data_IF_678048228222
#
_entry.id   IF_678048228222
#
_cell.length_a   1.000
_cell.length_b   1.000
_cell.length_c   1.000
_cell.angle_alpha   90.00
_cell.angle_beta   90.00
_cell.angle_gamma   90.00
#
_symmetry.space_group_name_H-M   'P 1'
#
loop_
_entity.id
_entity.type
_entity.pdbx_description
1 polymer ?
#
# COMPACT_ATOMS: atom_id res chain seq x y z
N UNK A 1 -6.79 -14.64 17.80
CA UNK A 1 -7.07 -13.06 17.22
C UNK A 1 -8.20 -12.45 18.20
N UNK A 2 -8.92 -12.74 18.50
CA UNK A 2 -10.09 -12.53 19.13
C UNK A 2 -9.85 -10.97 20.64
N UNK A 3 -8.91 -11.20 20.93
CA UNK A 3 -8.10 -10.27 22.05
C UNK A 3 -7.20 -9.27 21.65
N UNK A 4 -7.25 -9.27 19.95
CA UNK A 4 -6.17 -8.10 19.46
C UNK A 4 -7.01 -7.23 18.56
N UNK A 5 -6.55 -6.23 18.55
CA UNK A 5 -7.24 -5.12 17.81
C UNK A 5 -5.84 -4.52 16.81
N UNK A 6 -6.13 -4.58 16.04
CA UNK A 6 -5.51 -4.15 14.59
C UNK A 6 -5.47 -2.75 14.59
N UNK A 7 -4.16 -2.01 14.38
CA UNK A 7 -4.27 -0.36 13.85
C UNK A 7 -3.52 0.02 12.92
N UNK A 8 -4.31 -0.09 12.02
CA UNK A 8 -3.70 0.69 10.26
C UNK A 8 -3.24 1.87 10.17
N UNK A 9 -2.29 1.98 9.92
CA UNK A 9 -1.46 3.11 9.68
C UNK A 9 -1.80 3.46 8.43
N UNK A 10 -2.73 4.39 8.30
CA UNK A 10 -2.73 5.06 6.65
C UNK A 10 -3.05 6.86 5.99
N UNK A 11 -2.19 7.28 7.14
CA UNK A 11 -2.34 8.77 7.20
C UNK A 11 -0.88 9.45 6.28
N UNK A 12 -0.25 8.74 5.95
CA UNK A 12 1.14 9.69 5.19
C UNK A 12 0.71 10.25 3.81
N UNK A 13 1.16 11.61 3.55
CA UNK A 13 1.41 12.31 2.82
C UNK A 13 1.43 11.75 1.05
N UNK A 14 2.43 10.44 1.03
CA UNK A 14 2.48 10.25 -0.30
C UNK A 14 3.05 10.72 -1.19
N UNK A 15 3.67 11.32 -0.71
CA UNK A 15 4.39 12.43 -1.73
C UNK A 15 5.66 12.00 -2.70
N UNK A 16 6.31 10.96 -2.49
CA UNK A 16 6.91 10.02 -3.66
C UNK A 16 6.15 9.22 -4.95
N UNK A 17 4.70 9.26 -4.87
CA UNK A 17 4.09 8.48 -5.49
C UNK A 17 3.02 9.76 -6.16
N UNK A 18 3.38 10.90 -5.99
CA UNK A 18 2.69 12.20 -6.68
C UNK A 18 3.02 11.81 -8.55
N UNK A 19 2.06 12.02 -9.24
CA UNK A 19 1.06 13.00 -9.12
C UNK A 19 -0.23 11.72 -8.82
N UNK A 20 -0.07 10.67 -8.52
CA UNK A 20 -0.82 10.04 -8.02
C UNK A 20 -1.95 10.29 -6.62
N UNK A 21 -0.97 10.39 -6.03
CA UNK A 21 -1.09 11.30 -4.80
C UNK A 21 -2.54 12.69 -4.06
N UNK A 22 -2.19 13.01 -5.67
CA UNK A 22 -2.34 14.76 -5.49
C UNK A 22 -3.94 14.85 -5.09
N UNK A 23 -5.30 14.04 -5.22
CA UNK A 23 -6.78 14.09 -4.98
C UNK A 23 -6.69 12.94 -4.01
N UNK A 24 -6.17 11.71 -3.37
CA UNK A 24 -6.57 10.58 -2.32
C UNK A 24 -5.13 10.94 -1.67
N UNK A 25 -5.04 10.07 -0.42
CA UNK A 25 -3.82 9.22 0.40
C UNK A 25 -3.18 7.82 -0.35
N UNK A 26 -1.84 7.74 -0.03
CA UNK A 26 -1.21 6.53 -0.90
C UNK A 26 -2.10 5.11 -0.76
N UNK A 27 -2.64 5.03 0.49
CA UNK A 27 -3.64 3.50 0.45
C UNK A 27 -4.66 3.46 -0.17
N UNK A 28 -5.18 4.70 -0.69
CA UNK A 28 -6.30 4.76 -1.74
C UNK A 28 -5.63 4.24 -2.93
N UNK A 29 -4.78 4.55 -3.63
CA UNK A 29 -4.36 4.63 -4.59
C UNK A 29 -4.90 3.17 -5.47
N UNK A 30 -5.13 3.05 -6.92
CA UNK A 30 -5.72 1.73 -7.20
C UNK A 30 -4.92 1.28 -7.53
N UNK A 31 -4.49 -0.52 -7.44
CA UNK A 31 -3.75 -1.81 -7.41
C UNK A 31 -4.39 -2.69 -8.39
N UNK A 32 -3.69 -3.37 -9.10
CA UNK A 32 -3.71 -4.43 -9.46
C UNK A 32 -5.31 -4.96 -10.61
N UNK A 33 -6.12 -3.82 -11.05
CA UNK A 33 -6.98 -3.66 -11.53
C UNK A 33 -8.04 -3.29 -10.96
N UNK A 34 -8.34 -3.77 -9.79
CA UNK A 34 -9.73 -3.91 -8.90
C UNK A 34 -9.76 -3.79 -7.71
N UNK A 35 -8.19 -3.62 -6.70
CA UNK A 35 -7.78 -3.37 -5.55
C UNK A 35 -7.35 -2.04 -5.25
N UNK A 36 -7.67 -1.22 -4.07
CA UNK A 36 -6.68 -0.47 -3.63
C UNK A 36 -5.19 -0.49 -2.89
N UNK A 37 -4.40 -0.55 -2.68
CA UNK A 37 -3.30 -0.53 -1.96
C UNK A 37 -3.86 -0.96 -0.38
N UNK A 38 -4.58 -0.45 0.18
CA UNK A 38 -5.19 -0.73 1.37
C UNK A 38 -5.58 -2.25 1.67
N UNK A 39 -6.74 -2.98 0.30
CA UNK A 39 -7.50 -3.48 0.50
C UNK A 39 -5.63 -5.10 0.37
N UNK A 40 -4.79 -5.05 0.29
CA UNK A 40 -4.04 -6.08 0.28
C UNK A 40 -3.63 -6.44 2.20
N UNK A 41 -3.40 -5.15 2.97
CA UNK A 41 -3.54 -5.18 3.95
C UNK A 41 -4.61 -5.53 4.97
N UNK A 42 -5.70 -5.12 4.68
CA UNK A 42 -7.32 -5.59 4.97
C UNK A 42 -7.54 -7.11 5.05
N UNK A 43 -7.29 -7.45 3.55
CA UNK A 43 -7.32 -8.68 3.31
C UNK A 43 -6.69 -9.67 4.01
N UNK A 44 -5.43 -9.55 4.52
CA UNK A 44 -4.55 -10.47 5.59
C UNK A 44 -5.28 -10.11 6.79
N UNK A 45 -6.14 -8.93 7.03
CA UNK A 45 -6.64 -8.77 8.29
C UNK A 45 -7.52 -10.12 8.47
N UNK A 46 -8.68 -10.28 7.49
CA UNK A 46 -9.40 -11.16 7.53
C UNK A 46 -9.38 -12.51 7.67
N UNK A 47 -8.38 -12.66 6.81
CA UNK A 47 -7.52 -14.14 6.31
C UNK A 47 -6.89 -14.62 7.74
N UNK A 48 -6.79 -13.68 8.72
CA UNK A 48 -5.74 -14.23 9.65
C UNK A 48 -7.07 -14.37 10.91
N UNK A 49 -8.30 -14.32 10.76
CA UNK A 49 -9.25 -13.83 11.52
C UNK A 49 -8.85 -12.38 12.74
N UNK A 50 -8.34 -11.50 11.80
CA UNK A 50 -8.34 -10.18 12.55
C UNK A 50 -9.32 -9.21 12.21
N UNK A 51 -10.48 -9.45 13.47
CA UNK A 51 -12.07 -8.40 13.04
C UNK A 51 -12.11 -7.25 13.69
N UNK A 52 -11.11 -6.93 14.69
CA UNK A 52 -11.38 -5.68 14.94
C UNK A 52 -10.39 -4.95 14.40
N UNK A 53 -10.55 -3.78 13.39
CA UNK A 53 -9.34 -2.69 13.25
C UNK A 53 -10.58 -1.31 13.32
N UNK A 54 -9.04 -0.58 13.52
CA UNK A 54 -9.19 0.72 13.31
C UNK A 54 -8.19 1.47 12.47
N UNK A 55 -8.37 2.31 11.56
CA UNK A 55 -7.81 2.92 10.10
C UNK A 55 -7.07 4.20 10.54
N UNK A 56 -6.07 4.93 10.93
CA UNK A 56 -5.73 6.09 11.55
C UNK A 56 -5.31 6.71 10.19
N UNK A 57 -6.54 8.02 9.77
CA UNK A 57 -6.16 8.64 8.24
C UNK A 57 -5.98 9.87 8.97
N UNK A 58 -5.19 10.54 7.91
CA UNK A 58 -5.14 12.33 8.25
C UNK A 58 -5.46 13.35 7.21
N UNK A 59 -4.07 12.73 5.59
CA UNK A 59 -4.53 13.48 4.63
C UNK A 59 -5.65 13.37 3.07
N UNK A 60 -6.19 13.79 2.87
CA UNK A 60 -7.14 13.22 1.60
C UNK A 60 -7.47 11.91 1.79
N UNK A 61 -8.51 11.95 2.87
CA UNK A 61 -9.51 10.37 3.32
C UNK A 61 -10.45 10.22 2.71
N UNK A 62 -11.16 11.82 2.06
CA UNK A 62 -12.60 11.44 1.77
C UNK A 62 -12.61 9.46 0.86
N UNK A 63 -11.85 9.68 -0.12
CA UNK A 63 -11.93 8.41 -1.51
C UNK A 63 -11.62 7.03 -0.50
N UNK A 64 -10.90 7.37 0.15
CA UNK A 64 -10.55 6.28 1.16
C UNK A 64 -11.47 5.95 2.25
N UNK A 65 -12.20 7.16 2.80
CA UNK A 65 -13.26 6.67 3.74
C UNK A 65 -14.91 6.19 3.22
N UNK A 66 -14.59 6.26 1.72
CA UNK A 66 -15.94 5.80 0.85
C UNK A 66 -15.82 4.61 0.55
N UNK A 67 -14.33 4.41 0.02
CA UNK A 67 -13.86 3.21 -0.01
C UNK A 67 -14.06 1.73 1.33
N UNK A 68 -13.60 2.03 2.00
CA UNK A 68 -13.89 1.33 3.36
C UNK A 68 -15.24 1.41 3.84
N UNK A 69 -16.24 2.38 3.49
CA UNK A 69 -17.42 1.73 4.13
C UNK A 69 -18.43 0.97 3.30
N UNK A 70 -17.57 1.25 1.69
CA UNK A 70 -18.71 0.48 1.33
C UNK A 70 -18.24 -1.03 0.65
N UNK A 71 -17.08 -0.85 1.10
CA UNK A 71 -16.26 -2.22 0.55
C UNK A 71 -16.18 -3.06 2.19
N UNK A 72 -15.97 -2.83 2.67
CA UNK A 72 -15.45 -3.49 3.85
C UNK A 72 -16.10 -3.25 5.04
N UNK A 73 -16.96 -2.46 5.38
CA UNK A 73 -17.96 -2.44 6.37
C UNK A 73 -19.09 -3.79 5.98
N UNK A 74 -19.30 -3.92 5.18
CA UNK A 74 -20.12 -5.33 4.82
C UNK A 74 -19.28 -7.00 4.95
N UNK A 75 -17.96 -6.77 5.36
CA UNK A 75 -17.27 -7.96 5.40
C UNK A 75 -17.05 -8.25 6.90
N UNK A 76 -17.56 -7.68 7.70
CA UNK A 76 -17.42 -7.91 9.43
C UNK A 76 -18.93 -7.82 10.21
N UNK A 77 -19.46 -8.57 10.79
CA UNK A 77 -20.27 -8.85 11.20
C UNK A 77 -20.40 -7.58 12.93
N UNK A 78 -21.00 -7.01 12.51
CA UNK A 78 -21.81 -5.71 13.28
C UNK A 78 -21.93 -6.07 14.62
N UNK A 79 -23.09 -6.81 14.66
CA UNK A 79 -23.86 -7.36 15.31
C UNK A 79 -23.31 -8.43 16.68
N UNK A 80 -21.84 -8.30 15.90
CA UNK A 80 -21.22 -9.59 16.75
C UNK A 80 -19.95 -8.56 17.45
N UNK A 81 -19.83 -7.37 17.15
CA UNK A 81 -18.88 -6.64 17.90
C UNK A 81 -17.59 -6.44 17.18
N UNK A 82 -17.76 -7.36 15.69
CA UNK A 82 -16.62 -6.71 14.81
C UNK A 82 -16.88 -5.78 13.88
N UNK A 83 -15.70 -4.70 13.40
CA UNK A 83 -15.21 -3.84 13.07
C UNK A 83 -14.17 -3.65 12.51
N UNK A 84 -14.51 -3.06 11.36
CA UNK A 84 -13.13 -2.29 10.42
C UNK A 84 -13.88 -0.89 10.22
N UNK A 85 -13.25 0.30 10.89
CA UNK A 85 -13.31 2.01 11.34
C UNK A 85 -12.31 2.48 11.21
N UNK A 86 -12.80 3.68 10.61
CA UNK A 86 -11.97 4.79 10.13
C UNK A 86 -11.91 5.56 10.90
N UNK A 87 -10.38 5.88 12.39
CA UNK A 87 -10.57 7.21 12.61
C UNK A 87 -9.67 8.37 12.23
N UNK A 88 -10.19 9.70 11.92
CA UNK A 88 -10.19 10.36 11.73
C UNK A 88 -8.95 11.17 12.54
N UNK A 89 -8.49 12.31 13.13
CA UNK A 89 -7.79 12.89 13.69
C UNK A 89 -8.71 13.87 14.45
N UNK A 90 -8.90 13.39 15.60
CA UNK A 90 -10.08 13.72 16.45
C UNK A 90 -9.68 14.83 17.55
N UNK A 91 -8.05 15.60 17.51
CA UNK A 91 -8.21 16.85 18.24
C UNK A 91 -8.76 16.47 19.56
N UNK A 92 -8.02 15.45 20.12
CA UNK A 92 -8.71 15.09 21.75
C UNK A 92 -7.41 15.29 22.90
N UNK A 93 -6.13 14.95 22.25
CA UNK A 93 -5.36 14.93 23.14
C UNK A 93 -4.03 16.36 22.32
N UNK A 94 -4.07 16.61 21.66
CA UNK A 94 -3.13 17.65 20.33
C UNK A 94 -4.10 17.93 19.16
N UNK A 95 -3.90 19.76 19.34
CA UNK A 95 -4.26 20.31 18.47
C UNK A 95 -4.01 20.24 16.98
N UNK A 96 -2.48 19.48 16.76
CA UNK A 96 -1.79 19.69 15.76
C UNK A 96 -1.95 18.25 15.02
N UNK A 97 -1.80 18.20 13.79
CA UNK A 97 -1.61 16.89 12.85
C UNK A 97 -0.78 16.01 13.50
N UNK A 98 -0.81 14.71 13.20
CA UNK A 98 0.14 13.69 13.71
C UNK A 98 1.50 14.26 13.21
N UNK A 99 2.26 13.82 13.86
CA UNK A 99 3.54 14.18 13.94
C UNK A 99 4.87 13.39 13.27
N UNK A 100 4.23 11.90 13.88
CA UNK A 100 4.99 10.61 13.30
C UNK A 100 3.94 8.98 13.79
N UNK A 101 4.27 8.54 13.11
CA UNK A 101 3.45 7.54 13.23
C UNK A 101 3.18 6.69 15.01
N UNK A 102 3.80 7.04 15.42
CA UNK A 102 3.66 6.64 16.84
C UNK A 102 2.88 7.50 17.81
N UNK A 103 2.93 8.86 17.45
CA UNK A 103 1.72 10.04 17.60
C UNK A 103 0.67 9.95 17.01
N UNK A 104 0.23 9.02 15.65
CA UNK A 104 -0.91 8.64 15.52
C UNK A 104 -1.55 7.52 16.48
N UNK A 105 -0.45 7.13 16.90
CA UNK A 105 -1.36 5.82 17.71
C UNK A 105 -1.67 6.64 18.78
N UNK A 106 -0.66 7.73 19.45
CA UNK A 106 -1.19 8.02 21.01
C UNK A 106 -2.32 8.94 20.83
N UNK A 107 -2.42 9.71 20.02
CA UNK A 107 -3.70 10.80 19.79
C UNK A 107 -4.79 9.87 19.55
N UNK A 108 -4.78 8.77 19.12
CA UNK A 108 -6.30 8.13 19.62
C UNK A 108 -5.86 6.61 20.57
N UNK A 109 -5.21 6.67 21.60
CA UNK A 109 -5.25 6.02 23.18
C UNK A 109 -6.27 6.21 23.64
N UNK A 110 -7.29 6.94 23.46
CA UNK A 110 -8.59 6.34 24.53
C UNK A 110 -9.61 5.53 23.69
N UNK A 111 -9.62 5.76 21.90
CA UNK A 111 -10.41 4.81 21.45
C UNK A 111 -9.67 3.07 21.24
N UNK A 112 -8.06 2.88 21.54
CA UNK A 112 -7.69 1.66 21.57
C UNK A 112 -8.00 1.44 22.73
N UNK A 113 -7.79 2.11 24.01
CA UNK A 113 -8.05 1.91 25.31
C UNK A 113 -9.21 1.29 25.96
N UNK A 114 -10.58 1.66 25.10
CA UNK A 114 -12.13 1.80 25.17
C UNK A 114 -12.34 0.27 24.57
N UNK A 115 -11.57 -0.11 23.72
CA UNK A 115 -11.80 -1.91 23.26
C UNK A 115 -11.30 -2.83 24.10
N UNK A 116 -11.06 -2.50 25.25
CA UNK A 116 -9.81 -3.15 26.20
C UNK A 116 -9.27 -4.25 25.57
N UNK A 117 -8.36 -4.19 24.57
CA UNK A 117 -7.15 -5.45 24.10
C UNK A 117 -6.76 -5.53 24.41
N UNK A 118 -6.44 -7.43 24.39
CA UNK A 118 -4.93 -7.54 25.39
C UNK A 118 -3.83 -7.40 24.47
N UNK A 119 -4.40 -7.64 22.82
CA UNK A 119 -2.89 -7.22 22.37
C UNK A 119 -3.20 -5.95 20.84
N UNK A 120 -2.33 -5.61 20.74
CA UNK A 120 -1.81 -4.73 19.85
C UNK A 120 -1.56 -4.65 18.60
N UNK A 121 -1.74 -4.93 17.27
CA UNK A 121 -0.92 -4.63 16.31
C UNK A 121 -1.23 -3.76 15.30
N UNK A 122 0.18 -3.19 14.90
CA UNK A 122 -0.10 -2.35 14.31
C UNK A 122 0.81 -2.71 13.10
N UNK A 123 -0.06 -2.16 11.95
CA UNK A 123 0.07 -2.10 10.48
C UNK A 123 0.26 -1.10 9.75
N UNK A 124 0.92 -0.96 8.48
CA UNK A 124 0.98 -0.19 7.47
C UNK A 124 0.19 -0.29 6.44
N UNK A 125 -0.71 0.21 5.83
CA UNK A 125 -1.54 0.63 5.04
C UNK A 125 -0.75 0.76 3.37
N UNK A 126 -0.23 0.27 3.12
CA UNK A 126 1.18 0.95 1.49
C UNK A 126 1.89 -0.16 1.08
N UNK A 127 1.93 -1.37 1.92
CA UNK A 127 3.06 -2.57 1.60
C UNK A 127 1.90 -3.85 0.67
N UNK A 128 2.49 -4.15 -0.56
CA UNK A 128 1.67 -5.71 -0.99
C UNK A 128 2.42 -7.19 -0.39
N UNK A 129 2.11 -7.84 -0.04
CA UNK A 129 2.59 -9.00 0.64
C UNK A 129 1.14 -9.53 0.89
N UNK A 130 1.40 -10.91 1.06
CA UNK A 130 0.27 -11.89 1.87
C UNK A 130 1.11 -12.51 3.35
N UNK A 131 0.19 -12.28 4.39
CA UNK A 131 0.80 -12.62 5.56
C UNK A 131 -0.33 -12.72 6.59
N UNK A 132 -0.07 -14.13 7.32
CA UNK A 132 -1.21 -14.95 8.15
C UNK A 132 -0.56 -14.29 9.44
N UNK A 133 -0.74 -13.14 10.13
CA UNK A 133 -0.86 -12.41 11.29
C UNK A 133 -0.70 -13.47 12.50
N UNK A 134 -2.59 -14.44 12.08
CA UNK A 134 -2.07 -15.61 13.39
C UNK A 134 -1.05 -16.05 14.11
N UNK A 135 -0.14 -16.75 13.21
CA UNK A 135 1.09 -17.19 13.26
C UNK A 135 2.26 -16.54 13.87
N UNK A 136 2.37 -14.87 13.30
CA UNK A 136 2.80 -13.75 14.13
C UNK A 136 2.54 -13.86 15.89
N UNK A 137 1.07 -13.75 16.11
CA UNK A 137 0.34 -13.72 17.36
C UNK A 137 0.51 -15.49 18.05
N UNK A 138 0.72 -16.26 17.43
CA UNK A 138 0.84 -17.85 18.19
C UNK A 138 2.59 -17.56 18.41
N UNK A 139 3.37 -17.17 17.87
CA UNK A 139 4.98 -17.00 18.35
C UNK A 139 5.40 -16.08 19.03
N UNK A 140 4.48 -14.91 19.12
CA UNK A 140 4.41 -13.87 20.12
C UNK A 140 4.09 -14.81 22.20
N UNK A 141 2.71 -15.52 21.50
CA UNK A 141 2.32 -16.23 23.08
C UNK A 141 2.91 -16.75 23.23
N UNK A 142 3.70 -18.08 22.48
CA UNK A 142 4.63 -19.25 23.05
C UNK A 142 6.01 -18.70 23.71
N UNK A 143 6.35 -17.66 23.03
CA UNK A 143 7.67 -17.10 23.32
C UNK A 143 7.64 -16.16 24.07
N UNK A 144 6.62 -15.33 25.05
CA UNK A 144 6.32 -14.89 26.10
C UNK A 144 7.19 -13.48 25.83
N UNK A 145 6.94 -13.18 24.53
CA UNK A 145 7.31 -11.75 24.42
C UNK A 145 6.62 -10.69 24.80
N UNK A 146 7.33 -9.62 24.45
CA UNK A 146 6.18 -8.27 25.34
C UNK A 146 6.20 -6.93 23.79
N UNK A 147 7.14 -7.39 22.63
CA UNK A 147 6.76 -7.19 21.66
C UNK A 147 7.12 -7.76 20.57
N UNK A 148 7.15 -7.86 19.42
CA UNK A 148 7.54 -9.34 18.35
C UNK A 148 6.90 -8.10 17.23
N UNK A 149 8.41 -7.97 16.29
CA UNK A 149 8.34 -7.08 15.03
C UNK A 149 8.52 -8.26 13.82
N UNK A 150 7.76 -8.32 12.59
CA UNK A 150 7.92 -8.79 11.92
C UNK A 150 9.02 -8.33 10.79
N UNK A 151 9.97 -8.94 10.28
CA UNK A 151 11.08 -9.04 9.41
C UNK A 151 11.46 -9.77 8.47
N UNK A 152 12.04 -8.67 7.36
CA UNK A 152 12.40 -9.85 6.40
C UNK A 152 13.78 -10.16 5.71
N UNK A 153 14.46 -10.71 5.29
CA UNK A 153 15.71 -10.76 4.65
C UNK A 153 15.99 -9.72 3.71
N UNK A 154 16.97 -9.09 3.35
CA UNK A 154 17.29 -8.31 1.98
C UNK A 154 18.57 -8.21 1.98
N UNK A 155 18.40 -8.01 0.84
CA UNK A 155 20.84 -7.64 0.43
C UNK A 155 21.09 -6.53 1.05
N UNK A 156 22.40 -6.78 1.44
CA UNK A 156 22.66 -4.98 1.96
C UNK A 156 22.62 -3.55 1.41
N UNK A 157 22.53 -3.99 -0.15
CA UNK A 157 22.53 -2.79 -0.73
C UNK A 157 21.47 -2.06 -0.25
N UNK A 158 20.46 -2.53 0.09
CA UNK A 158 18.70 -1.97 0.02
C UNK A 158 18.47 -1.56 1.86
N UNK A 159 19.61 -1.49 2.00
CA UNK A 159 19.42 -1.27 3.95
C UNK A 159 18.97 0.43 4.08
N UNK A 160 19.25 1.36 3.27
CA UNK A 160 18.60 2.68 3.55
C UNK A 160 17.42 3.09 3.68
N UNK A 161 16.82 2.11 3.20
CA UNK A 161 15.24 2.56 2.97
C UNK A 161 14.23 1.63 4.17
N UNK A 162 15.29 1.24 5.11
CA UNK A 162 14.16 0.11 5.90
C UNK A 162 15.17 0.35 7.33
N UNK A 163 14.17 0.14 8.53
CA UNK A 163 14.83 -0.31 9.64
C UNK A 163 15.63 -1.66 9.65
N UNK A 164 17.23 -1.55 10.13
CA UNK A 164 17.85 -2.48 10.26
C UNK A 164 17.39 -3.12 11.57
N UNK A 165 17.46 -4.92 11.46
CA UNK A 165 17.01 -5.32 13.05
C UNK A 165 18.35 -5.99 13.17
N UNK A 166 18.80 -6.15 14.16
CA UNK A 166 19.69 -7.26 14.71
C UNK A 166 18.91 -8.02 15.69
N UNK A 167 19.16 -9.57 15.24
CA UNK A 167 18.44 -10.42 15.82
C UNK A 167 19.41 -11.67 16.24
N UNK A 168 19.38 -12.07 17.51
CA UNK A 168 20.44 -13.38 17.77
C UNK A 168 19.57 -14.16 17.58
N UNK A 169 20.48 -15.38 17.67
CA UNK A 169 20.06 -16.79 17.13
C UNK A 169 19.19 -17.10 17.81
N UNK A 170 18.69 -16.79 19.18
CA UNK A 170 17.04 -16.81 20.02
C UNK A 170 15.81 -16.28 19.09
N UNK A 171 16.06 -15.92 18.71
CA UNK A 171 14.72 -14.57 18.11
C UNK A 171 14.69 -13.24 18.38
N UNK A 172 15.68 -13.12 19.46
CA UNK A 172 15.90 -11.97 20.13
C UNK A 172 15.77 -10.55 19.54
N UNK A 173 15.46 -9.76 19.65
CA UNK A 173 15.83 -8.56 18.91
C UNK A 173 16.89 -7.49 19.73
N UNK A 174 18.37 -7.77 19.55
CA UNK A 174 18.74 -7.30 20.09
C UNK A 174 19.60 -5.47 20.00
N UNK A 175 19.27 -5.49 18.59
CA UNK A 175 19.23 -3.96 18.09
C UNK A 175 18.55 -3.35 16.98
N UNK A 176 18.31 -1.97 16.73
CA UNK A 176 17.48 -1.58 15.77
C UNK A 176 17.86 -0.59 15.22
N UNK A 177 18.20 -0.03 14.12
CA UNK A 177 18.70 1.33 13.91
C UNK A 177 17.51 1.40 12.24
N UNK A 178 16.90 2.78 12.38
CA UNK A 178 15.99 3.20 11.30
C UNK A 178 17.08 3.59 10.23
N UNK A 179 16.88 3.37 8.85
CA UNK A 179 17.57 3.66 7.59
C UNK A 179 19.22 4.07 7.56
N UNK A 180 19.87 3.90 8.02
CA UNK A 180 21.31 3.05 8.07
C UNK A 180 21.76 3.97 6.09
N UNK A 181 22.82 4.26 6.36
CA UNK A 181 23.59 4.12 4.78
C UNK A 181 23.75 3.11 4.78
N UNK A 182 24.53 2.30 5.78
CA UNK A 182 25.07 1.30 5.65
C UNK A 182 25.24 0.30 6.93
N UNK A 183 25.63 -0.98 6.54
CA UNK A 183 25.27 -1.72 7.90
C UNK A 183 26.24 -3.21 7.60
N UNK A 184 27.08 -3.04 8.66
CA UNK A 184 27.50 -4.46 8.98
C UNK A 184 26.90 -5.69 9.68
N UNK A 185 25.52 -5.22 10.31
CA UNK A 185 24.77 -6.34 10.95
C UNK A 185 24.17 -7.34 9.66
N UNK A 186 24.35 -8.62 10.16
CA UNK A 186 24.28 -10.01 8.98
C UNK A 186 22.70 -10.65 9.92
N UNK A 187 21.79 -11.33 9.00
CA UNK A 187 20.83 -11.80 9.64
C UNK A 187 21.71 -13.32 10.05
N UNK A 188 21.65 -13.91 11.01
CA UNK A 188 21.76 -14.98 11.74
C UNK A 188 20.78 -16.37 10.75
N UNK A 189 20.30 -16.04 10.56
CA UNK A 189 19.11 -17.34 9.74
C UNK A 189 19.59 -17.55 8.50
N UNK A 190 19.50 -16.03 7.52
CA UNK A 190 19.90 -16.43 6.47
C UNK A 190 21.48 -15.29 5.69
N UNK A 191 22.60 -16.16 5.08
CA UNK A 191 23.50 -15.97 4.69
C UNK A 191 23.62 -15.16 4.11
N UNK A 192 24.63 -13.76 4.28
CA UNK A 192 24.72 -12.99 3.44
C UNK A 192 23.27 -11.54 3.67
N UNK A 193 22.45 -11.63 3.94
CA UNK A 193 21.23 -10.90 4.42
C UNK A 193 21.53 -10.43 5.24
N UNK A 194 20.49 -9.25 5.46
CA UNK A 194 20.36 -8.55 6.24
C UNK A 194 18.71 -8.14 7.01
N UNK A 195 18.51 -8.48 7.60
CA UNK A 195 16.87 -8.70 8.45
C UNK A 195 16.15 -7.06 8.71
N UNK A 196 15.21 -6.92 7.72
CA UNK A 196 15.01 -5.55 8.13
C UNK A 196 13.15 -5.48 8.69
N UNK A 197 12.90 -4.62 9.33
CA UNK A 197 11.65 -4.11 9.57
C UNK A 197 10.80 -4.20 8.36
N UNK A 198 9.66 -4.97 8.17
CA UNK A 198 8.44 -4.86 7.76
C UNK A 198 7.37 -3.77 8.39
N UNK A 199 7.79 -2.90 9.26
CA UNK A 199 6.73 -1.80 9.92
C UNK A 199 5.49 -2.30 10.41
N UNK A 200 5.32 -3.92 10.78
CA UNK A 200 4.10 -4.36 11.57
C UNK A 200 5.25 -4.73 12.93
N UNK A 201 4.34 -4.41 13.98
CA UNK A 201 4.49 -5.00 15.31
C UNK A 201 3.22 -5.68 15.83
N UNK A 202 3.63 -6.28 16.92
CA UNK A 202 2.58 -6.69 17.77
C UNK A 202 3.17 -6.69 19.43
N UNK A 203 2.30 -6.08 19.73
CA UNK A 203 2.12 -5.35 21.22
C UNK A 203 1.49 -5.69 22.34
N UNK A 204 1.92 -6.31 23.66
CA UNK A 204 1.55 -6.38 24.67
C UNK A 204 0.96 -4.89 24.82
N UNK A 205 -0.96 -4.69 25.24
CA UNK A 205 -1.01 -3.39 25.72
C UNK A 205 -0.64 -2.69 26.41
N UNK A 206 -0.56 -3.61 27.59
CA UNK A 206 0.41 -2.48 29.00
C UNK A 206 1.44 -2.27 28.66
N UNK A 207 1.77 -2.57 27.81
CA UNK A 207 3.53 -2.09 26.84
C UNK A 207 3.95 -1.16 26.16
N UNK A 208 3.04 -1.24 25.10
CA UNK A 208 2.23 -0.29 24.04
C UNK A 208 2.11 1.23 24.51
N UNK A 209 0.99 1.18 25.79
CA UNK A 209 0.26 3.02 25.88
C UNK A 209 0.77 3.38 26.82
N UNK A 210 2.03 2.53 28.00
CA UNK A 210 2.62 3.51 28.68
C UNK A 210 3.78 3.89 28.03
N UNK A 211 4.29 3.15 27.02
CA UNK A 211 5.62 3.81 26.14
C UNK A 211 4.82 4.84 25.11
N UNK A 212 4.36 4.87 24.19
CA UNK A 212 3.42 5.93 23.71
C UNK A 212 2.83 7.19 24.38
N UNK A 213 2.73 7.29 26.03
CA UNK A 213 2.45 8.23 26.72
C UNK A 213 3.65 8.72 27.21
N UNK A 214 5.18 7.80 27.30
CA UNK A 214 6.50 8.39 27.38
C UNK A 214 6.91 8.95 26.57
N UNK A 215 6.74 9.00 25.39
CA UNK A 215 7.08 9.47 23.90
C UNK A 215 6.64 10.41 23.49
N UNK A 216 5.28 10.66 23.82
CA UNK A 216 4.45 11.82 23.91
C UNK A 216 5.01 12.76 24.72
N UNK A 217 5.81 12.79 25.70
CA UNK A 217 6.63 13.75 26.72
C UNK A 217 7.38 13.97 26.42
N UNK A 218 8.45 13.28 25.25
CA UNK A 218 9.78 13.82 25.06
C UNK A 218 9.63 14.87 23.51
N UNK A 219 9.95 16.09 24.43
CA UNK A 219 10.12 16.73 23.19
C UNK A 219 11.23 16.61 22.35
N UNK A 220 12.22 15.63 22.77
CA UNK A 220 13.28 15.49 21.26
C UNK A 220 12.54 14.49 20.30
N UNK A 221 11.18 14.07 20.69
CA UNK A 221 10.89 12.53 20.06
C UNK A 221 10.68 12.85 18.79
N UNK A 222 10.82 12.10 17.80
CA UNK A 222 10.02 12.62 16.39
C UNK A 222 8.63 11.72 16.31
N UNK A 223 7.99 10.86 17.14
CA UNK A 223 7.22 10.49 17.65
C UNK A 223 6.60 9.43 16.64
N UNK A 224 8.00 8.68 16.54
CA UNK A 224 7.91 7.61 15.21
C UNK A 224 8.19 6.22 15.81
N UNK A 225 7.65 5.20 15.34
CA UNK A 225 7.98 3.59 15.73
C UNK A 225 9.59 3.79 15.92
N UNK A 226 9.93 3.05 14.13
CA UNK A 226 11.00 2.62 14.22
C UNK A 226 12.31 4.11 14.94
N UNK A 227 12.32 5.03 14.66
CA UNK A 227 12.89 5.84 15.31
C UNK A 227 12.92 6.22 16.83
N UNK A 228 12.12 6.22 17.16
CA UNK A 228 11.79 6.48 18.91
C UNK A 228 11.42 5.63 19.95
N UNK A 229 10.44 5.00 19.46
CA UNK A 229 9.77 3.79 20.10
C UNK A 229 10.96 2.08 20.33
N UNK A 230 11.24 1.77 19.31
CA UNK A 230 11.37 0.53 19.08
C UNK A 230 13.23 0.26 19.53
N UNK A 231 13.70 1.58 19.75
CA UNK A 231 15.08 1.48 19.86
C UNK A 231 15.51 1.43 21.33
N UNK A 232 14.08 2.32 22.32
CA UNK A 232 14.18 2.54 23.58
C UNK A 232 13.11 1.30 24.50
N UNK A 233 12.61 0.40 23.40
CA UNK A 233 12.47 -0.83 24.49
C UNK A 233 13.40 -1.97 24.27
N UNK A 234 14.28 -2.10 23.84
CA UNK A 234 15.28 -2.84 23.88
C UNK A 234 16.19 -2.88 25.14
N UNK A 235 16.25 -3.90 25.78
CA UNK A 235 17.09 -4.00 27.18
C UNK A 235 15.95 -3.96 28.22
N UNK A 236 14.53 -2.93 28.17
CA UNK A 236 13.87 -3.21 29.28
C UNK A 236 12.64 -4.12 29.14
N UNK A 237 12.48 -4.35 27.71
CA UNK A 237 11.68 -5.64 27.24
C UNK A 237 11.83 -6.56 26.67
N UNK A 238 10.74 -7.81 26.77
CA UNK A 238 11.36 -8.82 25.88
C UNK A 238 11.25 -8.66 24.01
N UNK A 239 11.75 -8.05 23.68
CA UNK A 239 11.29 -8.14 21.98
C UNK A 239 11.83 -9.07 21.10
N UNK A 240 10.84 -9.57 20.00
CA UNK A 240 11.59 -10.96 19.43
C UNK A 240 11.05 -10.44 17.80
N UNK A 241 12.18 -10.93 17.01
CA UNK A 241 11.67 -10.83 15.69
C UNK A 241 10.60 -12.36 15.16
N UNK A 242 9.96 -11.81 14.58
CA UNK A 242 9.16 -13.01 13.62
C UNK A 242 9.69 -12.63 12.00
N UNK A 243 10.28 -13.81 11.82
CA UNK A 243 10.54 -14.20 10.43
C UNK A 243 9.56 -14.31 9.72
N UNK A 244 9.11 -13.30 8.41
CA UNK A 244 7.61 -13.02 7.80
C UNK A 244 7.74 -14.25 7.24
N UNK A 245 6.73 -15.33 7.01
CA UNK A 245 6.00 -16.36 6.16
C UNK A 245 4.99 -15.87 5.03
N UNK A 246 5.14 -16.10 3.59
CA UNK A 246 4.45 -15.63 3.02
C UNK A 246 3.99 -16.61 2.35
N UNK A 247 2.28 -16.40 2.47
CA UNK A 247 1.26 -16.94 2.45
C UNK A 247 1.05 -17.30 0.82
N UNK A 248 2.03 -16.49 -0.11
CA UNK A 248 1.37 -16.74 -1.59
C UNK A 248 1.94 -18.29 -2.22
N UNK A 249 2.51 -18.96 -1.02
CA UNK A 249 3.27 -20.18 -1.51
C UNK A 249 3.96 -20.67 -2.70
N UNK A 250 4.83 -18.99 -2.97
CA UNK A 250 5.75 -18.99 -3.68
C UNK A 250 7.45 -19.21 -2.98
N UNK A 251 8.02 -19.85 -4.09
CA UNK A 251 9.39 -19.86 -3.34
C UNK A 251 10.02 -18.60 -2.78
N UNK A 252 10.11 -17.24 -3.32
CA UNK A 252 10.38 -16.20 -2.88
C UNK A 252 9.74 -15.50 -2.69
N UNK A 253 9.72 -14.86 -0.97
CA UNK A 253 9.11 -13.94 -0.17
C UNK A 253 8.71 -12.79 -1.08
N UNK A 254 7.22 -12.39 -1.13
CA UNK A 254 7.26 -11.18 -1.57
C UNK A 254 6.18 -10.18 -0.93
N UNK A 255 7.57 -9.20 -0.53
CA UNK A 255 6.92 -7.92 0.00
C UNK A 255 7.47 -7.10 -0.74
N UNK A 256 6.79 -5.97 -0.87
CA UNK A 256 6.94 -4.48 -1.97
C UNK A 256 6.49 -3.66 -1.03
N UNK A 257 7.35 -2.42 -0.85
CA UNK A 257 7.70 -1.07 -0.22
C UNK A 257 6.69 -0.47 -1.58
N UNK A 258 5.16 0.23 -1.65
CA UNK A 258 5.00 1.17 -3.19
C UNK A 258 5.20 2.17 -3.19
N UNK A 259 6.50 2.66 -2.59
CA UNK A 259 6.69 4.10 -2.14
C UNK A 259 6.75 5.33 -3.16
N UNK A 260 7.62 4.46 -4.12
CA UNK A 260 7.88 5.04 -5.00
C UNK A 260 6.48 5.28 -6.19
N UNK A 261 6.39 6.10 -7.60
CA UNK A 261 6.01 5.64 -8.89
C UNK A 261 6.60 4.12 -9.47
N UNK A 262 8.09 4.52 -9.70
CA UNK A 262 8.81 3.31 -9.87
C UNK A 262 8.58 1.57 -9.31
N UNK A 263 8.15 1.65 -8.04
CA UNK A 263 8.05 0.68 -7.63
C UNK A 263 6.22 -0.16 -7.19
N UNK A 264 5.61 0.84 -7.43
CA UNK A 264 4.35 1.05 -7.69
C UNK A 264 3.93 0.69 -9.33
N UNK A 265 4.58 1.14 -10.19
CA UNK A 265 4.32 0.41 -11.27
C UNK A 265 5.00 -1.26 -11.58
N UNK A 266 5.75 -1.53 -11.15
CA UNK A 266 6.51 -2.73 -11.01
C UNK A 266 5.62 -3.88 -10.45
N UNK A 267 5.08 -3.15 -9.06
CA UNK A 267 4.36 -3.94 -8.47
C UNK A 267 3.26 -4.62 -9.48
N UNK A 268 2.48 -3.37 -10.20
CA UNK A 268 1.38 -3.69 -11.40
C UNK A 268 2.05 -4.63 -12.40
N UNK A 269 3.22 -4.38 -12.51
CA UNK A 269 3.71 -5.57 -14.16
C UNK A 269 3.91 -6.34 -13.32
N UNK A 270 4.52 -7.09 -12.30
CA UNK A 270 4.74 -8.15 -11.54
C UNK A 270 3.33 -9.23 -11.85
N UNK A 271 2.26 -8.25 -11.09
CA UNK A 271 1.09 -9.24 -11.08
C UNK A 271 0.58 -9.90 -12.95
N UNK A 272 0.79 -8.95 -13.49
CA UNK A 272 0.53 -8.71 -15.05
C UNK A 272 1.27 -10.07 -15.81
N UNK A 273 2.51 -10.42 -15.09
CA UNK A 273 3.20 -11.34 -15.61
C UNK A 273 2.70 -12.50 -15.89
N UNK A 274 3.32 -13.37 -16.98
CA UNK A 274 2.68 -14.81 -16.66
C UNK A 274 2.78 -15.79 -15.79
N UNK A 275 3.77 -15.85 -14.75
CA UNK A 275 4.01 -16.53 -13.98
C UNK A 275 4.23 -15.71 -12.37
N UNK A 276 3.52 -15.07 -11.99
CA UNK A 276 3.04 -13.58 -11.18
C UNK A 276 3.81 -14.55 -9.46
N UNK A 277 4.81 -13.30 -9.02
CA UNK A 277 5.16 -13.97 -7.55
C UNK A 277 3.85 -13.51 -6.40
N UNK A 278 3.40 -12.54 -6.80
CA UNK A 278 2.13 -12.06 -6.10
C UNK A 278 1.33 -13.07 -6.55
N UNK A 279 0.43 -13.81 -6.60
CA UNK A 279 -1.13 -14.59 -7.15
C UNK A 279 -1.82 -13.97 -6.58
N UNK A 280 -2.93 -13.36 -7.28
CA UNK A 280 -3.93 -12.79 -7.26
C UNK A 280 -5.15 -13.74 -6.90
N UNK A 281 -5.07 -15.31 -7.70
CA UNK A 281 -5.85 -16.06 -8.01
C UNK A 281 -5.81 -17.30 -6.81
N UNK A 282 -4.98 -17.39 -5.65
CA UNK A 282 -4.90 -17.94 -4.76
C UNK A 282 -6.42 -17.58 -3.80
N UNK A 283 -6.96 -18.94 -4.14
CA UNK A 283 -8.25 -19.29 -3.58
C UNK A 283 -8.12 -19.56 -1.64
N UNK A 284 -6.66 -20.28 -1.52
CA UNK A 284 -6.63 -20.24 -0.07
C UNK A 284 -6.29 -19.00 0.55
N UNK A 285 -5.74 -17.69 -0.17
CA UNK A 285 -5.99 -16.63 0.61
C UNK A 285 -6.29 -15.49 -0.52
N UNK A 286 -7.79 -15.42 -0.39
CA UNK A 286 -8.31 -14.24 -1.33
C UNK A 286 -7.89 -13.00 -0.68
N UNK A 287 -7.76 -12.32 -2.03
CA UNK A 287 -7.58 -10.72 -2.04
C UNK A 287 -9.25 -10.33 -1.60
N UNK A 288 -9.62 -9.16 -1.18
CA UNK A 288 -10.77 -9.05 -0.96
C UNK A 288 -10.96 -7.43 -1.58
N UNK A 289 -11.88 -6.84 -1.97
CA UNK A 289 -12.12 -5.31 -2.42
C UNK A 289 -13.27 -4.76 -2.32
N UNK A 290 -14.41 -3.58 -2.00
CA UNK A 290 -14.88 -3.25 -3.06
C UNK A 290 -15.69 -4.23 -4.22
N UNK A 291 -16.45 -4.78 -3.86
CA UNK A 291 -17.38 -5.43 -5.20
C UNK A 291 -18.22 -4.30 -5.91
N UNK A 292 -17.93 -4.28 -7.17
CA UNK A 292 -18.03 -2.97 -8.44
C UNK A 292 -19.37 -4.36 -9.19
N UNK A 293 -20.53 -3.47 -9.66
CA UNK A 293 -21.18 -4.10 -10.59
C UNK A 293 -20.92 -3.59 -11.83
N UNK A 294 -19.91 -4.25 -12.35
CA UNK A 294 -19.85 -4.01 -13.84
C UNK A 294 -19.88 -5.32 -14.72
N UNK A 295 -20.45 -4.73 -15.74
CA UNK A 295 -20.56 -6.62 -16.35
C UNK A 295 -19.34 -6.35 -17.27
N UNK A 296 -19.20 -8.20 -17.32
CA UNK A 296 -18.24 -9.02 -17.90
C UNK A 296 -17.39 -7.92 -19.25
N UNK A 297 -16.03 -8.00 -19.07
CA UNK A 297 -15.24 -7.67 -19.91
C UNK A 297 -15.30 -7.91 -21.13
N UNK A 298 -15.64 -7.23 -22.61
CA UNK A 298 -15.92 -7.08 -23.53
C UNK A 298 -14.23 -7.11 -24.85
N UNK A 299 -13.98 -8.46 -25.21
CA UNK A 299 -13.45 -7.87 -26.64
C UNK A 299 -14.40 -8.32 -27.76
N UNK A 300 -13.91 -7.10 -28.64
CA UNK A 300 -14.75 -6.96 -29.83
C UNK A 300 -13.89 -7.14 -31.53
N UNK A 301 -14.39 -7.12 -32.24
CA UNK A 301 -13.80 -7.49 -33.77
C UNK A 301 -12.72 -8.42 -33.95
N UNK A 302 -12.70 -9.42 -34.95
CA UNK A 302 -11.89 -10.47 -34.91
C UNK A 302 -11.55 -10.42 -36.62
N UNK A 303 -11.79 -9.22 -37.40
CA UNK A 303 -11.09 -8.68 -38.78
C UNK A 303 -9.88 -8.43 -38.80
N UNK A 304 -8.90 -9.18 -39.96
CA UNK A 304 -7.42 -8.56 -40.26
C UNK A 304 -7.29 -7.66 -40.08
N UNK A 305 -6.30 -7.21 -38.99
CA UNK A 305 -5.98 -5.27 -38.59
C UNK A 305 -7.18 -4.81 -38.04
N UNK A 306 -8.16 -5.36 -37.43
CA UNK A 306 -9.14 -4.85 -36.23
C UNK A 306 -9.40 -5.74 -35.83
N UNK A 307 -8.61 -6.51 -34.81
CA UNK A 307 -9.24 -7.31 -33.50
C UNK A 307 -8.75 -7.03 -32.29
N UNK A 308 -9.84 -7.16 -31.38
CA UNK A 308 -9.62 -6.99 -30.08
C UNK A 308 -9.24 -8.06 -29.03
N UNK A 309 -7.76 -7.78 -28.72
CA UNK A 309 -6.89 -8.37 -27.81
C UNK A 309 -6.46 -8.21 -26.44
N UNK A 310 -6.17 -9.34 -25.82
CA UNK A 310 -5.65 -8.67 -24.55
C UNK A 310 -4.44 -10.13 -24.39
N UNK A 311 -3.35 -9.58 -24.00
CA UNK A 311 -1.86 -10.57 -24.03
C UNK A 311 -1.45 -10.15 -22.90
N UNK A 312 -1.01 -11.12 -21.76
CA UNK A 312 -0.14 -10.97 -20.47
C UNK A 312 -1.06 -9.85 -19.99
N UNK A 313 -2.23 -9.97 -20.27
CA UNK A 313 -2.74 -8.65 -19.39
C UNK A 313 -3.97 -8.87 -18.38
N UNK A 314 -3.76 -8.09 -17.23
CA UNK A 314 -5.12 -7.75 -16.09
C UNK A 314 -6.35 -7.19 -16.58
N UNK A 315 -7.42 -7.63 -16.91
CA UNK A 315 -8.77 -6.62 -17.58
C UNK A 315 -9.89 -6.73 -16.38
N UNK A 316 -9.92 -5.64 -16.12
CA UNK A 316 -11.03 -5.75 -15.00
C UNK A 316 -12.35 -5.72 -15.69
N UNK A 317 -13.14 -5.90 -14.96
CA UNK A 317 -15.07 -6.03 -15.12
C UNK A 317 -15.30 -4.39 -15.56
N UNK A 318 -16.39 -4.60 -16.83
CA UNK A 318 -16.99 -3.67 -17.59
C UNK A 318 -15.80 -2.69 -18.79
N UNK A 319 -14.45 -3.37 -19.23
CA UNK A 319 -14.07 -2.93 -20.10
C UNK A 319 -14.39 -3.38 -21.56
N UNK A 320 -14.09 -2.24 -22.67
CA UNK A 320 -14.03 -2.76 -23.97
C UNK A 320 -12.95 -2.68 -24.73
N UNK A 321 -12.45 -3.55 -25.13
CA UNK A 321 -11.08 -3.60 -25.69
C UNK A 321 -11.91 -4.05 -27.74
N UNK A 322 -11.62 -2.78 -28.15
CA UNK A 322 -12.79 -2.27 -29.49
C UNK A 322 -11.56 -2.66 -30.86
N UNK A 323 -11.71 -3.73 -31.17
CA UNK A 323 -10.35 -3.73 -32.35
C UNK A 323 -9.00 -2.99 -32.28
N UNK A 324 -8.19 -2.98 -31.15
CA UNK A 324 -7.32 -2.75 -30.23
C UNK A 324 -6.49 -3.80 -29.77
N UNK A 325 -4.98 -3.80 -29.22
CA UNK A 325 -4.45 -4.48 -28.81
C UNK A 325 -4.14 -3.88 -27.31
N UNK A 326 -3.99 -4.75 -26.19
CA UNK A 326 -3.73 -4.89 -25.18
C UNK A 326 -2.55 -5.89 -24.81
N UNK A 327 -1.51 -5.40 -24.02
CA UNK A 327 -0.34 -6.16 -23.96
C UNK A 327 0.31 -6.21 -22.64
N UNK A 328 0.75 -7.05 -21.66
CA UNK A 328 1.16 -6.99 -20.42
C UNK A 328 1.26 -5.54 -19.82
N UNK A 329 -0.49 -5.35 -19.70
CA UNK A 329 -0.70 -3.78 -19.52
C UNK A 329 -2.25 -4.26 -18.04
N UNK A 330 -2.22 -3.47 -17.06
CA UNK A 330 -3.39 -3.39 -16.34
C UNK A 330 -4.45 -2.69 -16.14
N UNK A 331 -5.74 -2.84 -16.40
CA UNK A 331 -6.51 -2.16 -17.28
C UNK A 331 -7.49 -2.46 -15.92
N UNK A 332 -8.29 -1.48 -15.01
CA UNK A 332 -8.95 -1.21 -13.96
C UNK A 332 -10.40 -1.06 -14.63
N UNK A 333 -11.53 -0.75 -13.65
CA UNK A 333 -12.71 -0.96 -14.09
C UNK A 333 -12.97 -0.07 -15.55
N UNK A 334 -14.21 -0.31 -16.45
CA UNK A 334 -15.03 0.34 -16.89
C UNK A 334 -14.01 1.27 -17.72
N UNK A 335 -12.52 0.42 -18.50
CA UNK A 335 -11.62 1.26 -19.74
C UNK A 335 -12.18 0.47 -20.61
N UNK A 336 -11.99 1.67 -21.57
CA UNK A 336 -12.55 1.36 -23.24
C UNK A 336 -11.58 1.89 -23.66
N UNK A 337 -10.80 0.68 -25.12
CA UNK A 337 -9.91 0.54 -25.56
C UNK A 337 -10.36 1.06 -26.81
N UNK A 338 -10.26 2.25 -27.75
CA UNK A 338 -11.15 1.97 -29.40
C UNK A 338 -9.55 1.86 -30.38
N UNK A 339 -11.12 1.30 -31.66
CA UNK A 339 -10.45 0.61 -32.64
C UNK A 339 -8.55 1.28 -33.14
N UNK A 340 -7.90 0.35 -33.49
CA UNK A 340 -6.56 0.66 -33.82
C UNK A 340 -5.63 1.44 -32.68
N UNK A 341 -5.90 0.92 -31.85
CA UNK A 341 -5.40 1.84 -30.49
C UNK A 341 -3.93 0.20 -30.31
N UNK A 342 -2.59 0.61 -29.48
CA UNK A 342 -1.69 -0.20 -28.73
C UNK A 342 -1.45 0.62 -27.64
N UNK A 343 -1.96 -0.39 -26.76
CA UNK A 343 -1.65 -0.36 -24.86
C UNK A 343 -0.50 -1.23 -24.70
N UNK A 344 0.60 -0.88 -24.38
CA UNK A 344 1.56 -1.96 -23.75
C UNK A 344 2.05 -1.02 -22.48
N UNK A 345 2.75 -2.33 -21.89
CA UNK A 345 2.86 -2.32 -20.43
C UNK A 345 2.98 -0.95 -19.48
N UNK A 346 1.81 -0.92 -19.35
CA UNK A 346 1.07 0.17 -19.19
C UNK A 346 0.01 -0.29 -17.65
N UNK A 347 -0.45 0.58 -16.94
CA UNK A 347 -1.72 0.87 -16.07
C UNK A 347 -2.51 2.09 -16.47
N UNK A 348 -3.59 1.22 -16.39
CA UNK A 348 -5.03 2.56 -16.85
C UNK A 348 -5.69 2.28 -15.80
N UNK A 349 -6.08 3.07 -15.02
CA UNK A 349 -7.34 3.15 -14.10
C UNK A 349 -8.63 3.18 -14.60
N UNK A 350 -9.00 3.33 -13.80
CA UNK A 350 -10.82 3.33 -13.94
C UNK A 350 -11.32 4.19 -14.50
N UNK A 351 -12.36 4.28 -15.72
CA UNK A 351 -13.32 4.92 -16.51
C UNK A 351 -12.33 6.04 -17.21
N UNK A 352 -11.03 5.10 -18.05
CA UNK A 352 -10.34 5.96 -19.02
C UNK A 352 -11.36 5.35 -20.08
N UNK A 353 -11.12 6.85 -21.05
CA UNK A 353 -11.75 6.56 -22.68
C UNK A 353 -10.50 6.83 -23.76
N UNK A 354 -9.73 5.92 -24.16
CA UNK A 354 -8.53 5.80 -25.27
C UNK A 354 -9.01 5.68 -26.02
N UNK A 355 -8.41 6.94 -26.93
CA UNK A 355 -9.20 7.27 -28.50
C UNK A 355 -8.58 6.41 -29.84
N UNK A 356 -9.23 6.76 -30.52
CA UNK A 356 -8.56 5.67 -32.05
C UNK A 356 -7.18 5.66 -32.74
N UNK A 357 -6.53 4.99 -33.05
CA UNK A 357 -4.66 4.89 -33.26
C UNK A 357 -4.05 5.57 -32.11
N UNK A 358 -4.61 5.56 -31.04
CA UNK A 358 -3.47 6.06 -30.00
C UNK A 358 -2.20 4.99 -29.46
N UNK A 359 -1.42 5.60 -29.54
CA UNK A 359 0.17 4.30 -28.90
C UNK A 359 0.33 4.49 -27.56
N UNK A 360 0.43 3.56 -26.28
CA UNK A 360 0.90 4.08 -25.41
C UNK A 360 1.45 2.87 -24.49
N UNK A 361 2.81 3.34 -24.15
CA UNK A 361 3.68 2.15 -23.59
C UNK A 361 4.31 2.98 -22.35
N UNK A 362 4.21 1.98 -21.55
CA UNK A 362 5.69 2.59 -20.01
C UNK A 362 4.67 3.71 -19.06
N UNK A 363 3.11 3.37 -19.05
CA UNK A 363 2.77 4.69 -18.63
C UNK A 363 1.31 4.39 -17.77
N UNK A 364 1.33 5.18 -16.94
CA UNK A 364 0.24 5.09 -15.84
C UNK A 364 -1.05 5.88 -16.31
N UNK A 365 -1.81 6.08 -16.25
CA UNK A 365 -2.99 6.82 -16.48
C UNK A 365 -3.76 6.76 -15.55
N UNK A 366 -4.46 7.99 -14.78
CA UNK A 366 -5.20 7.62 -13.32
C UNK A 366 -6.63 8.03 -14.24
N UNK A 367 -7.33 7.73 -13.20
CA UNK A 367 -8.80 7.67 -13.66
C UNK A 367 -9.37 8.72 -14.24
N UNK A 368 -10.67 8.42 -14.86
CA UNK A 368 -11.19 9.79 -15.72
C UNK A 368 -11.16 10.15 -16.93
N UNK A 369 -9.58 10.00 -17.18
CA UNK A 369 -9.15 10.62 -18.44
C UNK A 369 -9.56 10.00 -20.23
N UNK A 370 -9.63 10.94 -20.64
CA UNK A 370 -10.05 10.78 -21.97
C UNK A 370 -8.56 10.74 -22.75
N UNK A 371 -8.32 10.39 -23.55
CA UNK A 371 -6.89 10.25 -24.22
C UNK A 371 -7.64 10.64 -25.68
N UNK A 372 -7.26 11.65 -26.66
CA UNK A 372 -7.82 12.04 -27.90
C UNK A 372 -7.07 10.87 -28.94
N UNK A 373 -7.84 10.81 -29.56
CA UNK A 373 -7.67 9.95 -30.83
C UNK A 373 -6.34 10.23 -31.67
N UNK A 374 -5.37 9.18 -32.01
CA UNK A 374 -3.66 9.55 -32.42
C UNK A 374 -2.90 9.88 -31.27
N UNK A 375 -3.13 10.22 -30.31
CA UNK A 375 -2.14 10.43 -29.29
C UNK A 375 -1.23 9.32 -29.17
N UNK A 376 -0.04 9.67 -28.63
CA UNK A 376 1.25 8.86 -28.56
C UNK A 376 1.83 9.27 -27.15
N UNK A 377 1.63 8.28 -26.20
CA UNK A 377 2.47 8.36 -25.20
C UNK A 377 3.71 7.04 -24.76
N UNK A 378 4.41 7.92 -24.09
CA UNK A 378 5.91 7.05 -23.92
C UNK A 378 6.61 5.95 -24.67
N UNK A 379 6.62 7.18 -26.04
CA UNK A 379 7.45 6.90 -27.07
C UNK A 379 8.93 8.25 -27.67
N UNK A 380 8.29 9.25 -27.15
CA UNK A 380 9.22 10.64 -26.92
C UNK A 380 9.14 11.19 -25.81
N UNK A 381 9.67 10.74 -25.00
CA UNK A 381 10.47 11.92 -23.54
C UNK A 381 9.88 13.67 -23.78
N UNK A 382 10.41 13.87 -25.27
CA UNK A 382 10.78 15.29 -25.39
C UNK A 382 9.11 15.57 -25.64
N UNK A 383 8.15 15.04 -25.86
CA UNK A 383 6.97 15.24 -26.40
C UNK A 383 5.97 15.36 -24.86
N UNK A 384 6.39 13.87 -23.75
CA UNK A 384 5.58 13.52 -23.13
C UNK A 384 5.77 14.66 -21.70
N UNK A 385 7.56 14.92 -21.92
CA UNK A 385 7.17 15.96 -20.57
C UNK A 385 6.89 17.59 -20.78
N UNK A 386 6.53 17.58 -22.06
CA UNK A 386 5.76 18.90 -22.15
C UNK A 386 4.24 18.85 -22.01
N UNK A 387 3.53 18.04 -21.67
CA UNK A 387 2.26 17.39 -21.52
C UNK A 387 1.65 16.98 -20.53
N UNK A 388 2.69 15.60 -19.74
CA UNK A 388 2.82 14.70 -18.66
C UNK A 388 3.67 14.94 -17.62
N UNK A 389 3.51 14.07 -16.38
CA UNK A 389 4.55 14.14 -15.60
C UNK A 389 5.47 12.47 -15.96
N UNK A 390 6.74 12.81 -16.05
CA UNK A 390 7.87 12.15 -16.65
C UNK A 390 8.41 11.65 -15.39
N UNK A 391 8.62 10.32 -14.86
CA UNK A 391 9.35 10.47 -13.71
C UNK A 391 11.15 10.17 -14.07
N UNK A 392 12.01 10.25 -13.21
CA UNK A 392 12.99 10.07 -13.54
C UNK A 392 13.71 8.93 -14.71
N UNK A 393 12.83 7.78 -14.90
CA UNK A 393 12.83 6.29 -15.01
C UNK A 393 12.47 6.24 -16.35
N UNK A 394 11.43 7.66 -16.81
CA UNK A 394 10.86 7.68 -18.18
C UNK A 394 9.97 7.16 -17.59
N UNK A 395 9.38 6.96 -17.14
CA UNK A 395 8.31 6.28 -16.85
C UNK A 395 6.74 7.61 -16.49
N UNK A 396 5.76 7.33 -17.87
CA UNK A 396 5.32 8.70 -17.80
C UNK A 396 3.40 8.59 -17.25
N UNK A 397 3.36 9.77 -16.76
CA UNK A 397 1.98 9.34 -15.66
C UNK A 397 0.87 10.83 -16.34
N UNK A 398 0.05 10.37 -16.32
CA UNK A 398 -1.10 11.34 -17.24
C UNK A 398 -1.89 11.13 -16.25
N UNK A 399 -2.41 12.23 -15.66
CA UNK A 399 -3.81 12.40 -14.36
C UNK A 399 -4.74 13.87 -15.67
N UNK A 400 -5.84 13.78 -14.94
CA UNK A 400 -6.99 14.06 -15.61
C UNK A 400 -6.83 15.61 -16.00
N UNK A 401 -6.07 16.96 -15.07
CA UNK A 401 -5.51 17.85 -15.52
C UNK A 401 -4.30 18.77 -15.29
N UNK A 402 -3.42 17.85 -15.65
CA UNK A 402 -1.79 18.14 -16.16
C UNK A 402 -1.89 18.95 -16.31
N UNK A 403 -2.73 20.04 -17.86
CA UNK A 403 -2.14 20.78 -17.81
C UNK A 403 -2.42 22.64 -17.62
N UNK A 404 -3.28 21.75 -16.31
CA UNK A 404 -3.91 23.01 -15.11
C UNK A 404 -2.88 23.64 -14.62
N UNK A 405 -1.65 23.15 -14.10
CA UNK A 405 -0.79 23.46 -13.19
C UNK A 405 0.35 24.28 -13.67
N UNK A 406 0.43 24.28 -15.13
CA UNK A 406 1.39 25.49 -15.73
C UNK A 406 0.25 26.67 -15.59
N UNK A 407 -0.81 27.11 -15.04
CA UNK A 407 -1.21 27.92 -14.76
C UNK A 407 -1.88 28.65 -13.45
N UNK A 408 -0.89 29.57 -13.35
CA UNK A 408 -0.39 30.61 -12.08
C UNK A 408 -1.70 30.31 -11.22
N UNK A 409 -3.10 30.90 -11.70
CA UNK A 409 -4.13 30.99 -10.90
C UNK A 409 -4.62 29.29 -10.39
N UNK A 410 -4.43 28.31 -10.84
CA UNK A 410 -4.27 26.68 -9.89
C UNK A 410 -3.37 26.81 -9.14
N UNK A 411 -1.79 27.46 -8.99
CA UNK A 411 -1.06 26.98 -8.43
C UNK A 411 -1.75 28.09 -6.90
N UNK A 412 -2.25 29.29 -7.14
CA UNK A 412 -2.94 29.76 -5.89
C UNK A 412 -3.73 29.22 -5.01
N UNK A 413 -4.58 28.41 -5.32
CA UNK A 413 -5.47 27.77 -4.64
C UNK A 413 -4.91 26.14 -4.05
N UNK A 414 -4.13 25.43 -4.38
CA UNK A 414 -3.19 24.49 -4.00
C UNK A 414 -2.46 25.28 -2.46
N UNK A 415 -2.20 27.07 -2.46
CA UNK A 415 -1.12 27.11 -1.48
C UNK A 415 -1.88 27.68 -0.64
N UNK A 416 -3.32 27.67 -0.94
CA UNK A 416 -4.30 28.18 0.46
C UNK A 416 -4.98 27.00 1.12
N UNK A 417 -4.29 25.94 1.03
CA UNK A 417 -4.54 24.80 1.87
C UNK A 417 -3.61 24.47 2.72
N UNK A 418 -2.54 24.77 2.22
CA UNK A 418 -1.12 24.59 2.86
C UNK A 418 -0.52 25.95 4.00
N UNK A 419 -1.82 26.42 4.49
CA UNK A 419 -1.52 27.56 5.60
C UNK A 419 -2.50 27.09 7.19
#
# INVERSE_FOLDING_TARGET
>A
MRDTLGVLLAGGAGERLFPLTRDRAKPAVPFAGQYRIIDITLSNCINSDLRHVYILTQYKALSLNRHIREGWGPVVASELGEFIEILPPMQRVSKSWYQGTADAVFQNIYSIGSEEPKYVLILSGDHIYKMNYALMMQQHCDSGADVTLATLPITPDQVSQFGVVEVARSGEVTGFVEKPKETNIRSPFNDGMVDVSMGIYLFNTDVLLPELVRDAEDPNSKHDFGHDILPKLLGRYKVNAYNFVDENKQRALYWRDVGTLEAYYEANMDIAAVAPTFNLYDKAWPMRSRAYQYPPAKFVFGEPGRTGMGINSIVSAGCIVSGSVVRNSVLSHDVRVNSYADVDSSVIFSHVNIGRHCHIRNAIIDRDCHIPDGTVIGYDPSEDKKNYFVSSSGLVVVTRDYSAYENPVSANFLRAESQ
#
